data_IF_876000715485
#
_entry.id   IF_876000715485
#
_cell.length_a   1.000
_cell.length_b   1.000
_cell.length_c   1.000
_cell.angle_alpha   90.00
_cell.angle_beta   90.00
_cell.angle_gamma   90.00
#
_symmetry.space_group_name_H-M   'P 1'
#
loop_
_entity.id
_entity.type
_entity.pdbx_description
1 polymer ?
#
# COMPACT_ATOMS: atom_id res chain seq x y z
N UNK A 1 7.80 -0.16 14.72
CA UNK A 1 9.07 1.07 15.09
C UNK A 1 10.34 0.48 14.98
N UNK A 2 10.99 0.78 13.66
CA UNK A 2 12.74 0.50 13.09
C UNK A 2 13.48 1.81 13.49
N UNK A 3 14.37 1.11 14.69
CA UNK A 3 15.35 1.85 15.10
C UNK A 3 16.72 1.28 14.19
N UNK A 4 16.93 1.76 13.09
CA UNK A 4 18.40 1.57 12.79
C UNK A 4 19.30 2.88 12.58
N UNK A 5 18.80 4.06 12.41
CA UNK A 5 19.43 5.42 11.78
C UNK A 5 18.95 6.54 13.33
N UNK A 6 20.42 7.09 13.55
CA UNK A 6 20.24 8.42 14.78
C UNK A 6 19.67 9.40 14.61
N UNK A 7 18.43 9.71 13.81
CA UNK A 7 17.35 10.37 14.07
C UNK A 7 16.64 10.44 14.86
N UNK A 8 16.29 11.44 15.83
CA UNK A 8 15.81 11.62 16.74
C UNK A 8 13.79 11.58 15.96
N UNK A 9 13.16 10.59 15.71
CA UNK A 9 12.02 10.97 15.56
C UNK A 9 11.17 11.73 15.80
N UNK A 10 10.94 12.66 15.16
CA UNK A 10 9.71 13.94 15.87
C UNK A 10 8.64 13.33 15.92
N UNK A 11 7.90 12.74 16.85
CA UNK A 11 6.56 12.30 17.23
C UNK A 11 5.86 13.41 17.24
N UNK A 12 5.05 13.99 16.46
CA UNK A 12 3.94 14.09 16.74
C UNK A 12 2.90 13.18 16.32
N UNK A 13 2.12 12.72 16.99
CA UNK A 13 0.70 12.73 16.26
C UNK A 13 0.41 13.37 15.47
N UNK A 14 0.65 12.60 14.38
CA UNK A 14 -0.19 13.39 12.80
C UNK A 14 -1.86 13.49 13.20
N UNK A 15 -2.22 15.13 12.88
CA UNK A 15 -4.13 14.93 12.54
C UNK A 15 -3.90 14.14 11.81
N UNK A 16 -5.09 12.99 11.86
CA UNK A 16 -5.81 11.97 10.96
C UNK A 16 -5.43 12.63 9.66
N UNK A 17 -5.56 13.50 9.22
CA UNK A 17 -5.67 14.33 7.75
C UNK A 17 -3.98 14.14 7.11
N UNK A 18 -3.32 14.78 8.17
CA UNK A 18 -1.83 14.86 8.26
C UNK A 18 -0.52 13.56 7.32
N UNK A 19 -1.88 12.04 8.49
CA UNK A 19 -1.19 11.11 8.84
C UNK A 19 -1.40 10.39 6.97
N UNK A 20 -2.87 10.66 7.04
CA UNK A 20 -3.22 10.23 5.44
C UNK A 20 -1.97 10.90 4.54
N UNK A 21 -2.22 11.76 4.60
CA UNK A 21 -1.03 12.56 3.38
C UNK A 21 0.12 12.19 3.15
N UNK A 22 0.67 11.90 4.80
CA UNK A 22 2.25 11.12 5.34
C UNK A 22 2.07 9.87 4.06
N UNK A 23 1.28 8.49 4.46
CA UNK A 23 1.13 7.35 4.13
C UNK A 23 0.77 7.65 2.06
N UNK A 24 -0.26 8.63 1.73
CA UNK A 24 0.13 8.89 0.18
C UNK A 24 1.51 9.16 0.21
N UNK A 25 2.64 10.21 0.50
CA UNK A 25 3.75 9.94 -0.02
C UNK A 25 4.70 8.79 -0.01
N UNK A 26 4.52 7.99 1.04
CA UNK A 26 5.14 6.93 1.37
C UNK A 26 5.34 5.98 0.67
N UNK A 27 3.16 5.83 0.35
CA UNK A 27 2.71 4.50 -1.47
C UNK A 27 3.61 5.05 -2.45
N UNK A 28 3.87 6.39 -2.60
CA UNK A 28 4.48 6.69 -3.48
C UNK A 28 5.81 6.60 -4.37
N UNK A 29 6.98 6.77 -2.80
CA UNK A 29 8.18 6.59 -2.76
C UNK A 29 8.00 4.81 -3.10
N UNK A 30 7.90 3.97 -2.10
CA UNK A 30 7.79 2.63 -2.05
C UNK A 30 7.63 1.74 -3.65
N UNK A 31 6.64 2.60 -4.16
CA UNK A 31 6.26 2.33 -5.77
C UNK A 31 7.74 2.44 -6.61
N UNK A 32 7.88 3.88 -6.21
CA UNK A 32 8.95 4.40 -7.18
C UNK A 32 10.57 3.49 -6.39
N UNK A 33 10.36 3.22 -5.44
CA UNK A 33 11.82 2.00 -5.02
C UNK A 33 11.53 0.37 -5.33
N UNK A 34 10.36 0.17 -5.70
CA UNK A 34 10.31 -1.08 -6.58
C UNK A 34 10.17 -0.83 -8.15
N UNK A 35 9.87 -0.10 -8.73
CA UNK A 35 9.81 -0.01 -10.14
C UNK A 35 11.71 0.38 -10.33
N UNK A 36 12.42 1.02 -9.19
CA UNK A 36 13.92 0.73 -9.30
C UNK A 36 14.43 -0.46 -9.03
N UNK A 37 14.16 -0.96 -7.76
CA UNK A 37 14.96 -2.11 -7.62
C UNK A 37 14.52 -3.57 -7.78
N UNK A 38 13.19 -3.85 -8.21
CA UNK A 38 11.97 -4.94 -8.52
C UNK A 38 12.46 -5.74 -7.29
N UNK A 39 12.97 -5.48 -5.80
CA UNK A 39 12.92 -5.83 -4.74
C UNK A 39 11.33 -6.62 -3.79
N UNK A 40 11.71 -7.87 -3.48
CA UNK A 40 10.50 -8.42 -2.55
C UNK A 40 10.39 -7.31 -1.33
N UNK A 41 11.36 -6.94 -0.93
CA UNK A 41 11.44 -5.82 0.40
C UNK A 41 10.18 -4.71 -0.01
N UNK A 42 10.80 -4.12 -1.05
CA UNK A 42 9.82 -3.12 -1.24
C UNK A 42 8.35 -3.27 -1.70
N UNK A 43 8.43 -4.54 -2.09
CA UNK A 43 6.44 -5.26 -2.31
C UNK A 43 6.30 -5.02 -0.82
N UNK A 44 6.75 -5.61 0.24
CA UNK A 44 6.42 -5.94 1.39
C UNK A 44 5.73 -4.35 2.19
N UNK A 45 7.57 -3.41 1.86
CA UNK A 45 6.28 -1.92 2.74
C UNK A 45 5.62 -1.33 1.54
N UNK A 46 5.26 -2.05 0.08
CA UNK A 46 4.22 -1.36 -0.27
C UNK A 46 2.47 -1.83 0.53
N UNK A 47 2.99 -3.35 0.89
CA UNK A 47 1.82 -3.87 1.37
C UNK A 47 1.53 -3.41 3.02
N UNK A 48 2.40 -3.07 3.87
CA UNK A 48 2.16 -2.27 4.77
C UNK A 48 1.79 -0.98 5.05
N UNK A 49 2.17 -0.09 3.91
CA UNK A 49 0.80 1.01 3.36
C UNK A 49 -0.12 0.88 3.18
N UNK A 50 -0.12 -0.14 1.86
CA UNK A 50 -1.73 -0.36 2.03
C UNK A 50 -2.88 -0.47 3.25
N UNK A 51 -2.11 -1.43 3.65
CA UNK A 51 -2.71 -1.98 5.13
C UNK A 51 -2.81 -0.93 6.15
N UNK A 52 -2.11 0.22 6.35
CA UNK A 52 -2.22 1.45 7.18
C UNK A 52 -2.82 2.21 6.59
N UNK A 53 -3.07 2.56 4.98
CA UNK A 53 -4.47 3.24 4.70
C UNK A 53 -5.75 2.71 5.00
N UNK A 54 -5.90 1.32 4.93
CA UNK A 54 -7.43 0.93 4.98
C UNK A 54 -8.04 0.63 6.51
N UNK A 55 -6.77 0.68 7.36
CA UNK A 55 -6.91 0.77 9.02
C UNK A 55 -7.61 1.94 9.18
N UNK A 56 -6.71 3.26 8.71
CA UNK A 56 -7.53 4.37 8.78
C UNK A 56 -8.90 4.64 8.02
N UNK A 57 -9.14 3.93 7.16
CA UNK A 57 -10.49 4.04 6.63
C UNK A 57 -11.61 2.93 7.00
N UNK A 58 -11.58 1.98 8.17
CA UNK A 58 -11.55 1.41 9.08
C UNK A 58 -12.05 -0.07 8.35
N UNK A 59 -11.36 -0.03 7.33
CA UNK A 59 -11.26 -1.23 6.33
C UNK A 59 -10.46 -2.44 6.93
N UNK A 60 -10.88 -3.81 7.36
CA UNK A 60 -9.71 -4.47 8.06
C UNK A 60 -8.69 -5.02 6.69
N UNK A 61 -8.05 -5.94 6.92
CA UNK A 61 -6.94 -6.28 5.88
C UNK A 61 -7.75 -7.37 5.25
N UNK A 62 -8.20 -8.27 6.58
CA UNK A 62 -9.44 -9.41 5.91
C UNK A 62 -10.58 -8.49 4.58
N UNK A 63 -11.17 -7.90 4.92
CA UNK A 63 -12.13 -7.59 4.26
C UNK A 63 -11.38 -6.40 3.30
N UNK A 64 -9.94 -6.10 2.94
CA UNK A 64 -9.22 -5.55 1.57
C UNK A 64 -9.13 -6.74 1.06
N UNK A 65 -8.74 -8.05 1.45
CA UNK A 65 -8.38 -9.19 0.98
C UNK A 65 -10.14 -9.57 0.20
N UNK A 66 -11.02 -9.66 0.87
CA UNK A 66 -12.22 -10.47 0.77
C UNK A 66 -12.41 -9.82 -0.76
N UNK A 67 -12.61 -8.10 -0.70
CA UNK A 67 -12.63 -7.33 -1.69
C UNK A 67 -11.61 -7.48 -3.17
N UNK A 68 -10.88 -7.70 -2.18
CA UNK A 68 -9.46 -8.04 -3.68
C UNK A 68 -10.33 -9.46 -4.19
N UNK A 69 -10.88 -10.45 -3.60
CA UNK A 69 -11.27 -12.01 -4.17
C UNK A 69 -12.30 -11.59 -4.70
N UNK A 70 -13.27 -10.62 -4.55
CA UNK A 70 -14.54 -10.13 -5.49
C UNK A 70 -14.16 -9.67 -6.60
N UNK A 71 -13.55 -8.62 -6.26
CA UNK A 71 -12.88 -8.36 -8.11
C UNK A 71 -11.96 -9.56 -9.13
N UNK A 72 -11.44 -10.15 -8.02
CA UNK A 72 -10.51 -11.02 -8.91
C UNK A 72 -11.98 -12.30 -9.94
N UNK A 73 -12.88 -12.20 -8.99
CA UNK A 73 -13.99 -13.62 -9.85
C UNK A 73 -14.79 -12.82 -10.83
N UNK A 74 -14.76 -11.02 -10.78
CA UNK A 74 -15.92 -10.61 -11.54
C UNK A 74 -14.98 -10.49 -12.41
N UNK A 75 -14.04 -9.52 -12.69
CA UNK A 75 -13.31 -9.24 -13.45
C UNK A 75 -11.95 -10.06 -14.34
N UNK A 76 -11.51 -11.26 -13.26
CA UNK A 76 -10.40 -11.79 -13.61
C UNK A 76 -8.91 -11.15 -12.57
N UNK A 77 -8.22 -11.87 -12.46
CA UNK A 77 -6.80 -11.33 -11.84
C UNK A 77 -5.57 -11.51 -12.77
N UNK A 78 -4.71 -11.07 -12.44
CA UNK A 78 -2.95 -10.72 -13.02
C UNK A 78 -2.91 -12.30 -12.86
N UNK A 79 -3.05 -13.19 -12.43
CA UNK A 79 -2.86 -14.46 -12.22
C UNK A 79 -2.70 -15.31 -14.20
N UNK A 80 -3.91 -14.85 -15.14
CA UNK A 80 -4.23 -15.20 -16.36
C UNK A 80 -3.08 -14.35 -17.55
N UNK A 81 -2.15 -13.66 -16.80
CA UNK A 81 -1.10 -12.54 -17.87
C UNK A 81 -2.18 -11.80 -18.81
N UNK A 82 -3.79 -11.86 -18.67
CA UNK A 82 -4.47 -11.42 -18.95
C UNK A 82 -4.68 -9.79 -18.54
N UNK A 83 -3.86 -8.34 -19.27
CA UNK A 83 -3.85 -7.53 -18.91
C UNK A 83 -5.06 -5.91 -19.79
N UNK A 84 -6.56 -6.11 -19.09
CA UNK A 84 -7.40 -5.30 -19.77
C UNK A 84 -6.45 -3.74 -20.10
N UNK A 85 -6.24 -4.01 -21.03
CA UNK A 85 -5.68 -2.56 -21.94
C UNK A 85 -6.69 -1.17 -22.22
N UNK A 86 -8.17 -1.07 -22.49
CA UNK A 86 -8.74 -0.56 -21.85
C UNK A 86 -10.18 -0.75 -22.40
N UNK A 87 -11.13 -0.34 -21.73
CA UNK A 87 -12.47 -0.23 -21.29
C UNK A 87 -13.16 1.32 -21.92
N UNK A 88 -13.98 0.76 -23.68
CA UNK A 88 -14.58 1.89 -24.46
C UNK A 88 -15.99 2.37 -23.26
#
# INVERSE_FOLDING_TARGET
IIRSHGEIPLISTADPTEYKSRLHAKLVEEVEEYLESESSEELADILEVIHSLTALQGVPREQLQHLQNKKRDERGGFEKRIVLKETR
#
